data_IF_862879444371
#
_entry.id   IF_862879444371
#
_cell.length_a   1.000
_cell.length_b   1.000
_cell.length_c   1.000
_cell.angle_alpha   90.00
_cell.angle_beta   90.00
_cell.angle_gamma   90.00
#
_symmetry.space_group_name_H-M   'P 1'
#
loop_
_entity.id
_entity.type
_entity.pdbx_description
1 polymer ?
#
# COMPACT_ATOMS: atom_id res chain seq x y z
N UNK A 1 -23.90 -37.27 -12.36
CA UNK A 1 -23.46 -36.33 -13.88
C UNK A 1 -24.25 -35.11 -13.52
N UNK A 2 -25.20 -35.24 -12.69
CA UNK A 2 -26.48 -34.15 -12.60
C UNK A 2 -26.11 -33.27 -11.58
N UNK A 3 -25.74 -34.13 -10.17
CA UNK A 3 -25.76 -33.93 -9.06
C UNK A 3 -24.04 -33.13 -8.48
N UNK A 4 -23.07 -33.64 -9.49
CA UNK A 4 -21.93 -32.79 -9.57
C UNK A 4 -21.68 -31.78 -10.06
N UNK A 5 -22.05 -31.56 -11.29
CA UNK A 5 -22.69 -29.86 -11.77
C UNK A 5 -23.07 -29.28 -10.63
N UNK A 6 -24.27 -29.31 -10.18
CA UNK A 6 -24.95 -28.54 -9.22
C UNK A 6 -23.87 -27.92 -8.10
N UNK A 7 -23.25 -29.34 -7.90
CA UNK A 7 -22.42 -28.91 -6.50
C UNK A 7 -21.13 -28.03 -6.75
N UNK A 8 -20.83 -28.12 -7.96
CA UNK A 8 -19.30 -27.40 -8.80
C UNK A 8 -20.31 -26.13 -9.03
N UNK A 9 -21.24 -25.66 -9.50
CA UNK A 9 -22.09 -24.40 -9.60
C UNK A 9 -22.35 -23.87 -8.10
N UNK A 10 -22.68 -24.19 -6.99
CA UNK A 10 -23.02 -23.90 -5.83
C UNK A 10 -21.72 -23.37 -5.27
N UNK A 11 -20.20 -24.05 -5.25
CA UNK A 11 -19.29 -23.82 -5.18
C UNK A 11 -18.57 -22.71 -5.78
N UNK A 12 -18.66 -23.04 -6.81
CA UNK A 12 -18.13 -21.68 -7.94
C UNK A 12 -18.94 -20.28 -7.07
N UNK A 13 -20.16 -20.23 -7.20
CA UNK A 13 -21.19 -19.12 -6.72
C UNK A 13 -20.55 -18.57 -5.33
N UNK A 14 -19.90 -19.69 -4.06
CA UNK A 14 -19.18 -19.08 -3.18
C UNK A 14 -17.82 -18.69 -3.16
N UNK A 15 -17.24 -19.59 -4.20
CA UNK A 15 -15.90 -18.66 -4.39
C UNK A 15 -15.85 -17.40 -5.09
N UNK A 16 -17.14 -16.90 -5.71
CA UNK A 16 -17.19 -15.16 -6.06
C UNK A 16 -17.45 -14.28 -5.02
N UNK A 17 -18.39 -14.88 -4.06
CA UNK A 17 -18.97 -13.98 -3.43
C UNK A 17 -17.97 -13.57 -1.87
N UNK A 18 -16.96 -14.60 -1.85
CA UNK A 18 -15.98 -14.22 -1.11
C UNK A 18 -14.66 -13.27 -1.38
N UNK A 19 -14.90 -12.96 -2.81
CA UNK A 19 -13.75 -12.15 -3.77
C UNK A 19 -13.80 -10.84 -3.81
N UNK A 20 -14.85 -10.31 -3.33
CA UNK A 20 -15.26 -8.77 -3.03
C UNK A 20 -14.82 -8.18 -1.87
N UNK A 21 -13.45 -8.00 -1.79
CA UNK A 21 -13.44 -7.33 -0.75
C UNK A 21 -11.62 -6.25 -0.37
N UNK A 22 -11.22 -6.27 -1.91
CA UNK A 22 -9.83 -5.74 -1.83
C UNK A 22 -9.82 -4.11 -2.53
N UNK A 23 -9.97 -3.07 -1.48
CA UNK A 23 -9.79 -1.94 -1.37
C UNK A 23 -8.69 -1.80 -2.85
N UNK A 24 -8.60 -1.68 -3.66
CA UNK A 24 -7.29 -1.18 -4.96
C UNK A 24 -6.31 -0.07 -4.09
N UNK A 25 -5.20 -0.60 -3.54
CA UNK A 25 -3.89 0.20 -3.16
C UNK A 25 -3.62 0.62 -4.29
N UNK A 26 -3.40 2.25 -4.72
CA UNK A 26 -3.20 2.87 -5.73
C UNK A 26 -1.57 4.00 -5.37
N UNK A 27 -0.46 3.06 -6.26
CA UNK A 27 0.89 4.00 -6.00
C UNK A 27 1.13 4.91 -6.91
N UNK A 28 1.01 6.47 -6.71
CA UNK A 28 1.28 7.46 -8.10
C UNK A 28 2.54 8.63 -7.49
N UNK A 29 2.66 8.89 -8.32
CA UNK A 29 3.53 10.21 -8.46
C UNK A 29 4.81 9.84 -8.32
N UNK A 30 5.67 9.22 -8.37
CA UNK A 30 6.87 8.05 -8.43
C UNK A 30 7.76 8.91 -8.77
N UNK A 31 8.88 9.92 -8.12
CA UNK A 31 9.76 10.91 -8.64
C UNK A 31 11.06 10.05 -7.96
N UNK A 32 11.94 9.88 -8.60
CA UNK A 32 13.16 9.67 -8.60
C UNK A 32 13.93 10.48 -8.81
N UNK A 33 15.23 10.64 -8.09
CA UNK A 33 16.18 11.78 -8.25
C UNK A 33 17.52 11.57 -7.65
N UNK A 34 18.55 11.97 -7.72
CA UNK A 34 18.86 12.64 -9.67
C UNK A 34 18.01 11.15 -10.57
N UNK A 35 17.93 11.60 -11.76
CA UNK A 35 17.87 11.12 -12.86
C UNK A 35 18.82 10.33 -13.61
N UNK A 36 18.80 9.59 -14.03
CA UNK A 36 19.95 8.98 -15.30
C UNK A 36 20.70 7.63 -13.97
N UNK A 37 22.39 7.22 -14.34
CA UNK A 37 22.50 5.80 -13.76
C UNK A 37 22.62 6.48 -12.22
N UNK A 38 22.16 5.46 -11.66
CA UNK A 38 21.97 5.28 -10.23
C UNK A 38 23.36 4.04 -10.16
N UNK A 39 24.28 4.40 -9.01
CA UNK A 39 25.55 3.50 -8.49
C UNK A 39 25.29 3.30 -7.28
N UNK A 40 25.24 2.11 -6.61
CA UNK A 40 24.62 1.66 -5.23
C UNK A 40 25.89 2.13 -4.59
N UNK A 41 25.92 2.89 -3.50
CA UNK A 41 27.25 2.73 -2.74
C UNK A 41 27.88 4.41 -3.21
N UNK A 42 27.57 5.04 -4.44
CA UNK A 42 28.19 6.12 -4.58
C UNK A 42 26.58 7.24 -4.81
N UNK A 43 26.22 7.41 -5.69
CA UNK A 43 24.87 8.49 -5.72
C UNK A 43 23.54 8.17 -4.75
N UNK A 44 23.92 9.55 -3.82
CA UNK A 44 22.61 9.34 -3.39
C UNK A 44 21.54 10.13 -4.11
N UNK A 45 20.45 8.81 -4.26
CA UNK A 45 19.10 8.89 -4.61
C UNK A 45 18.20 9.34 -3.48
N UNK A 46 16.96 9.74 -3.59
CA UNK A 46 15.90 9.67 -3.20
C UNK A 46 14.38 9.70 -3.93
N UNK A 47 13.70 8.79 -3.56
CA UNK A 47 12.24 8.47 -4.55
C UNK A 47 11.15 9.29 -3.32
N UNK A 48 10.34 10.33 -4.17
CA UNK A 48 8.64 10.46 -3.64
C UNK A 48 7.74 9.39 -4.38
N UNK A 49 7.07 9.44 -3.57
CA UNK A 49 5.46 8.69 -4.19
C UNK A 49 4.43 9.10 -3.07
N UNK A 50 2.97 8.87 -3.85
CA UNK A 50 2.09 9.08 -3.26
C UNK A 50 1.06 7.35 -3.29
N UNK A 51 1.07 7.01 -1.71
CA UNK A 51 -0.17 5.89 -1.62
C UNK A 51 -1.45 6.82 -1.52
N UNK A 52 -2.17 6.14 -2.55
CA UNK A 52 -3.62 6.36 -2.11
C UNK A 52 -4.95 4.81 -1.93
N UNK A 53 -5.56 5.14 -0.86
CA UNK A 53 -5.99 4.32 -0.75
C UNK A 53 -7.97 4.29 -0.95
N UNK A 54 -8.31 4.73 -1.98
CA UNK A 54 -9.86 4.45 -2.62
C UNK A 54 -10.85 3.97 -1.74
N UNK A 55 -11.41 4.25 -1.55
CA UNK A 55 -13.07 3.88 -0.78
C UNK A 55 -13.37 2.60 -1.10
N UNK A 56 -13.65 1.50 -0.46
CA UNK A 56 -14.98 0.55 -0.77
C UNK A 56 -15.40 0.48 0.29
N UNK A 57 -16.73 1.08 -0.04
CA UNK A 57 -18.06 0.44 1.01
C UNK A 57 -17.72 1.24 2.80
N UNK A 58 -17.35 2.48 2.47
CA UNK A 58 -17.16 3.12 3.60
C UNK A 58 -15.92 3.51 4.89
N UNK A 59 -14.75 2.30 4.25
CA UNK A 59 -13.39 2.25 4.87
C UNK A 59 -12.67 2.36 3.99
N UNK A 60 -11.67 3.02 4.07
CA UNK A 60 -10.02 3.05 2.73
C UNK A 60 -9.32 1.95 2.91
N UNK A 61 -8.64 1.52 4.18
CA UNK A 61 -8.01 0.67 4.67
C UNK A 61 -8.43 0.12 5.74
N UNK A 62 -8.24 -0.99 6.04
CA UNK A 62 -8.77 -2.27 6.93
C UNK A 62 -7.51 -1.39 8.59
N UNK A 63 -8.40 -1.07 9.58
CA UNK A 63 -7.23 -0.89 10.79
C UNK A 63 -6.55 -2.03 11.48
N UNK A 64 -7.03 -3.25 10.45
CA UNK A 64 -6.09 -4.04 11.66
C UNK A 64 -4.90 -4.74 10.63
N UNK A 65 -4.92 -3.92 9.23
CA UNK A 65 -4.19 -4.11 8.34
C UNK A 65 -2.64 -3.25 8.58
N UNK A 66 -1.48 -3.31 7.90
CA UNK A 66 -0.56 -2.59 8.28
C UNK A 66 0.34 -2.40 6.35
N UNK A 67 0.23 -1.05 6.36
CA UNK A 67 1.00 -0.99 4.98
C UNK A 67 2.61 -1.02 5.69
N UNK A 68 3.58 -1.78 5.13
CA UNK A 68 4.70 -1.43 4.51
C UNK A 68 5.67 -1.15 3.92
N UNK A 69 6.67 -0.13 3.61
CA UNK A 69 7.35 -0.35 2.52
C UNK A 69 8.99 -0.13 3.25
N UNK A 70 9.92 -0.80 1.91
CA UNK A 70 11.36 -1.25 2.23
C UNK A 70 11.83 -0.66 0.80
N UNK A 71 12.89 -0.77 1.48
CA UNK A 71 14.30 -0.29 0.62
C UNK A 71 15.50 -0.58 1.19
N UNK A 72 16.24 -1.03 -0.21
CA UNK A 72 17.86 -1.46 -0.05
C UNK A 72 18.95 -0.46 0.07
N UNK A 73 18.33 1.18 0.54
CA UNK A 73 19.21 2.16 0.48
C UNK A 73 20.11 1.50 2.02
N UNK A 74 20.94 1.64 1.78
CA UNK A 74 22.12 1.45 3.15
C UNK A 74 22.11 2.41 4.24
N UNK A 75 21.60 3.88 4.50
CA UNK A 75 21.19 4.58 5.53
C UNK A 75 19.74 5.25 5.11
N UNK A 76 19.01 4.81 4.53
CA UNK A 76 17.54 5.21 4.40
C UNK A 76 16.76 6.19 5.32
N UNK A 77 16.41 7.53 5.29
CA UNK A 77 15.62 7.78 5.65
C UNK A 77 14.16 8.35 5.17
N UNK A 78 13.03 8.45 5.87
CA UNK A 78 12.08 7.86 5.52
C UNK A 78 11.28 9.56 5.80
N UNK A 79 10.81 9.97 5.46
CA UNK A 79 9.74 11.54 5.25
C UNK A 79 8.23 11.52 4.84
N UNK A 80 7.45 10.95 5.93
CA UNK A 80 5.77 10.97 5.25
C UNK A 80 4.75 11.55 5.67
N UNK A 81 3.90 12.08 4.99
CA UNK A 81 2.84 13.10 5.91
C UNK A 81 1.54 11.64 5.43
N UNK A 82 0.15 12.09 6.27
CA UNK A 82 -0.73 11.25 6.22
C UNK A 82 -2.00 12.47 5.94
N UNK A 83 -3.27 12.10 5.00
CA UNK A 83 -4.00 12.87 5.03
C UNK A 83 -5.11 11.84 4.97
N UNK A 84 -5.60 11.97 5.99
CA UNK A 84 -7.12 11.31 6.50
C UNK A 84 -8.40 12.17 6.42
N UNK A 85 -9.62 11.73 5.58
CA UNK A 85 -11.01 13.06 5.56
C UNK A 85 -10.01 14.41 5.37
N UNK A 86 -9.22 14.22 3.99
CA UNK A 86 -8.64 15.88 3.17
C UNK A 86 -7.65 16.64 4.42
N UNK A 87 -7.72 16.15 6.18
CA UNK A 87 -6.82 16.41 6.56
C UNK A 87 -5.13 16.11 6.69
N UNK A 88 -4.65 16.72 6.27
CA UNK A 88 -3.14 16.81 6.83
C UNK A 88 -2.61 16.52 8.01
N UNK A 89 -1.93 15.60 8.26
CA UNK A 89 -1.35 15.19 9.71
C UNK A 89 -0.05 15.77 9.47
N UNK A 90 1.01 16.12 10.96
CA UNK A 90 1.88 16.17 10.77
C UNK A 90 3.00 15.28 10.42
N UNK A 91 3.97 15.53 9.52
CA UNK A 91 4.84 15.30 8.75
C UNK A 91 5.40 14.47 10.02
N UNK A 92 6.00 12.65 9.57
CA UNK A 92 6.76 12.09 10.65
C UNK A 92 7.89 11.58 9.70
N UNK A 93 9.29 11.70 10.73
CA UNK A 93 10.30 10.90 9.95
C UNK A 93 10.77 10.07 10.55
N UNK A 94 11.37 8.91 9.80
CA UNK A 94 11.86 7.61 10.44
C UNK A 94 13.08 6.95 9.55
N UNK A 95 13.91 6.38 10.47
CA UNK A 95 15.31 5.57 9.86
C UNK A 95 15.25 4.63 9.98
N UNK A 96 15.85 4.20 9.05
CA UNK A 96 15.93 2.20 8.88
C UNK A 96 15.05 1.42 7.36
N UNK A 97 15.70 0.54 6.79
CA UNK A 97 15.45 -0.05 5.71
C UNK A 97 13.60 -0.10 5.69
N UNK A 98 12.79 -0.15 6.54
CA UNK A 98 11.63 -0.17 6.18
C UNK A 98 10.84 0.71 6.92
N UNK A 99 9.97 1.33 6.59
CA UNK A 99 8.39 1.49 7.47
C UNK A 99 7.28 0.81 7.91
N UNK A 100 6.73 0.95 8.56
CA UNK A 100 5.42 0.13 9.25
C UNK A 100 4.30 0.74 9.60
N UNK A 101 3.67 1.83 8.86
CA UNK A 101 2.36 2.35 9.10
C UNK A 101 1.71 1.15 9.75
N UNK A 102 0.46 1.21 10.65
CA UNK A 102 -0.32 1.22 10.99
C UNK A 102 -1.83 1.34 10.24
N UNK A 103 -2.89 0.33 10.32
CA UNK A 103 -4.13 0.33 9.66
C UNK A 103 -5.20 1.74 10.50
N UNK A 104 -4.43 1.29 11.63
CA UNK A 104 -5.27 2.45 12.69
C UNK A 104 -5.05 3.62 12.39
N UNK A 105 -3.90 3.74 12.07
CA UNK A 105 -3.22 5.85 11.46
C UNK A 105 -3.66 5.71 9.73
N UNK A 106 -4.41 5.02 9.30
CA UNK A 106 -4.65 5.03 7.73
C UNK A 106 -5.98 5.05 7.72
N UNK A 107 -7.12 4.88 8.82
CA UNK A 107 -8.31 4.37 8.69
C UNK A 107 -9.74 5.99 9.38
#
# INVERSE_FOLDING_TARGET
MRRSLQLLGILLVLTTLVSMGSAAIQVGNVLITPTGDLVSGVTRASASFTVSFPSSGGYTYDSTNILQMDTDLDQPTWTYNTILDGIENPSKTESGPNIRVSGWELS
#
